data_IF_421380773134
#
_entry.id   IF_421380773134
#
_cell.length_a   1.000
_cell.length_b   1.000
_cell.length_c   1.000
_cell.angle_alpha   90.00
_cell.angle_beta   90.00
_cell.angle_gamma   90.00
#
_symmetry.space_group_name_H-M   'P 1'
#
loop_
_entity.id
_entity.type
_entity.pdbx_description
1 polymer ?
#
# COMPACT_ATOMS: atom_id res chain seq x y z
N UNK A 1 24.37 -9.27 8.91
CA UNK A 1 23.26 -8.19 9.30
C UNK A 1 22.03 -9.20 8.48
N UNK A 2 21.38 -9.96 9.07
CA UNK A 2 20.21 -10.28 7.83
C UNK A 2 19.21 -9.13 7.18
N UNK A 3 19.31 -9.02 5.96
CA UNK A 3 18.36 -7.37 5.15
C UNK A 3 16.95 -7.84 5.84
N UNK A 4 16.25 -6.62 6.21
CA UNK A 4 15.12 -6.39 6.64
C UNK A 4 14.56 -6.56 5.13
N UNK A 5 13.33 -6.97 5.14
CA UNK A 5 12.50 -6.90 3.76
C UNK A 5 11.57 -5.54 3.51
N UNK A 6 11.75 -5.27 2.71
CA UNK A 6 10.88 -4.49 2.28
C UNK A 6 9.25 -4.33 1.58
N UNK A 7 8.56 -3.76 2.87
CA UNK A 7 7.14 -3.94 2.76
C UNK A 7 6.52 -2.45 1.84
N UNK A 8 5.53 -2.84 0.88
CA UNK A 8 5.53 -1.45 0.09
C UNK A 8 3.34 -1.77 0.52
N UNK A 9 3.34 -0.34 1.33
CA UNK A 9 1.72 -0.15 1.76
C UNK A 9 1.20 0.90 0.53
N UNK A 10 0.27 0.37 -0.35
CA UNK A 10 -0.51 0.85 -0.96
C UNK A 10 -1.45 1.86 -0.59
N UNK A 11 -1.18 3.25 -0.66
CA UNK A 11 -2.22 4.29 -0.29
C UNK A 11 -3.02 5.39 -1.79
N UNK A 12 -4.58 4.94 -1.49
CA UNK A 12 -5.31 5.79 -1.71
C UNK A 12 -6.04 6.62 -1.31
N UNK A 13 -6.56 7.61 -1.90
CA UNK A 13 -7.88 8.76 -0.95
C UNK A 13 -8.84 7.78 -0.38
N UNK A 14 -9.09 7.88 1.05
CA UNK A 14 -10.10 7.08 1.85
C UNK A 14 -9.83 5.97 2.34
N UNK A 15 -8.17 5.60 2.15
CA UNK A 15 -7.51 4.20 3.29
C UNK A 15 -6.90 5.08 3.93
N UNK A 16 -7.37 4.70 5.13
CA UNK A 16 -7.01 5.14 6.56
C UNK A 16 -6.67 4.10 7.56
N UNK A 17 -5.93 2.83 7.30
CA UNK A 17 -5.50 1.84 8.11
C UNK A 17 -3.46 1.41 7.64
N UNK A 18 -3.34 2.46 6.73
CA UNK A 18 -1.87 2.33 6.24
C UNK A 18 -0.91 2.87 7.05
N UNK A 19 -1.07 3.40 8.32
CA UNK A 19 -0.29 3.57 9.10
C UNK A 19 -0.34 2.31 10.48
N UNK A 20 -1.29 1.97 10.80
CA UNK A 20 -1.82 0.65 11.43
C UNK A 20 -1.31 -0.95 10.49
N UNK A 21 -1.14 -0.76 9.65
CA UNK A 21 -0.20 -1.85 8.70
C UNK A 21 1.25 -0.94 8.81
N UNK A 22 1.98 -0.30 8.68
CA UNK A 22 2.98 0.40 8.79
C UNK A 22 3.44 -0.44 10.26
N UNK A 23 2.89 0.24 10.95
CA UNK A 23 3.72 0.32 12.47
C UNK A 23 3.54 -1.61 12.88
N UNK A 24 2.45 -2.13 12.52
CA UNK A 24 2.69 -3.49 12.34
C UNK A 24 3.88 -4.58 11.55
N UNK A 25 4.23 -4.12 10.62
CA UNK A 25 5.35 -4.21 10.18
C UNK A 25 7.06 -4.15 10.07
N UNK A 26 6.74 -2.67 10.58
CA UNK A 26 7.80 -2.28 11.20
C UNK A 26 7.97 -2.77 12.44
N UNK A 27 7.39 -3.28 13.57
CA UNK A 27 7.33 -3.95 14.58
C UNK A 27 7.79 -5.93 14.44
N UNK A 28 7.49 -6.02 13.12
CA UNK A 28 7.62 -7.78 13.02
C UNK A 28 9.09 -7.74 12.01
N UNK A 29 9.67 -6.34 11.79
CA UNK A 29 11.31 -6.50 10.98
C UNK A 29 11.09 -5.71 9.90
N UNK A 30 10.30 -5.10 9.31
CA UNK A 30 10.28 -4.96 8.07
C UNK A 30 10.59 -3.18 7.67
N UNK A 31 10.99 -2.85 6.58
CA UNK A 31 11.42 -1.79 6.03
C UNK A 31 9.85 -1.64 5.08
N UNK A 32 9.24 -0.04 5.71
CA UNK A 32 7.77 0.19 5.16
C UNK A 32 8.07 1.46 4.27
N UNK A 33 7.40 1.07 3.40
CA UNK A 33 7.00 2.48 2.50
C UNK A 33 5.74 2.53 2.28
N UNK A 34 5.22 3.67 2.36
CA UNK A 34 3.72 3.98 2.02
C UNK A 34 3.82 4.58 0.54
N UNK A 35 2.73 4.06 -0.07
CA UNK A 35 3.26 4.47 -1.85
C UNK A 35 1.62 4.54 -1.96
N UNK A 36 1.80 5.84 -2.57
CA UNK A 36 0.80 6.57 -3.04
C UNK A 36 0.55 5.74 -4.89
N UNK A 37 -0.85 5.52 -5.09
CA UNK A 37 -1.41 4.86 -6.20
C UNK A 37 -1.01 5.53 -7.50
N UNK A 38 -0.66 7.09 -7.58
CA UNK A 38 -0.03 8.12 -7.97
C UNK A 38 1.63 7.88 -8.19
N UNK A 39 1.87 7.80 -7.31
CA UNK A 39 3.59 7.31 -7.83
C UNK A 39 3.91 5.90 -8.13
N UNK A 40 2.74 4.82 -7.72
CA UNK A 40 2.80 3.50 -8.71
C UNK A 40 2.69 3.63 -9.97
N UNK A 41 1.25 4.35 -10.60
CA UNK A 41 1.08 4.54 -12.00
C UNK A 41 2.52 5.33 -12.54
N UNK A 42 3.00 6.04 -11.78
CA UNK A 42 4.06 6.82 -12.67
C UNK A 42 5.76 5.76 -12.95
N UNK A 43 5.38 4.78 -11.93
CA UNK A 43 6.53 3.89 -11.86
C UNK A 43 5.96 2.33 -10.98
N UNK A 44 6.25 1.75 -12.10
CA UNK A 44 5.46 0.65 -11.69
C UNK A 44 6.32 -0.55 -11.66
N UNK A 45 7.81 -0.28 -11.99
CA UNK A 45 8.69 -0.66 -10.67
C UNK A 45 9.24 -0.64 -9.98
N UNK A 46 8.10 0.32 -9.32
CA UNK A 46 8.26 0.14 -7.42
C UNK A 46 8.19 -1.21 -6.97
N UNK A 47 6.89 -1.62 -7.71
CA UNK A 47 6.49 -3.08 -7.14
C UNK A 47 7.75 -4.36 -7.13
N UNK A 48 9.05 -4.24 -7.79
CA UNK A 48 9.91 -5.05 -8.00
C UNK A 48 10.85 -4.25 -6.78
N UNK A 49 10.32 -3.47 -6.49
CA UNK A 49 11.39 -3.36 -4.95
C UNK A 49 11.50 -3.43 -4.06
N UNK A 50 9.85 -4.03 -3.48
CA UNK A 50 9.41 -4.65 -3.01
C UNK A 50 9.28 -6.48 -2.44
N UNK A 51 9.38 -6.64 -1.25
CA UNK A 51 9.49 -8.42 -0.92
C UNK A 51 7.66 -8.40 -0.35
N UNK A 52 7.33 -7.68 -0.14
CA UNK A 52 5.82 -7.60 0.53
C UNK A 52 5.32 -6.81 -0.07
N UNK A 53 4.13 -7.01 -0.40
CA UNK A 53 2.88 -5.60 -0.67
C UNK A 53 1.86 -6.02 0.18
N UNK A 54 1.38 -4.84 0.66
CA UNK A 54 0.14 -4.67 1.57
C UNK A 54 -1.11 -3.66 1.51
N UNK A 55 -2.72 -4.16 1.20
CA UNK A 55 -3.20 -3.39 0.97
C UNK A 55 -3.72 -2.98 1.54
N UNK A 56 -4.11 -2.06 2.57
CA UNK A 56 -4.32 -1.93 3.82
C UNK A 56 -5.77 -1.30 4.08
N UNK A 57 -7.13 -1.78 4.89
CA UNK A 57 -7.95 -1.00 5.08
C UNK A 57 -8.72 -0.03 4.55
N UNK A 58 -9.65 0.29 4.93
CA UNK A 58 -10.14 1.51 5.12
C UNK A 58 -11.64 1.54 4.20
N UNK A 59 -11.49 2.58 3.54
CA UNK A 59 -12.69 3.09 3.00
C UNK A 59 -12.28 4.06 1.60
N UNK A 60 -11.62 3.45 0.43
CA UNK A 60 -10.80 3.84 -0.45
C UNK A 60 -12.02 4.39 -1.34
N UNK A 61 -11.79 5.78 -1.82
CA UNK A 61 -12.88 6.52 -2.80
C UNK A 61 -14.01 6.34 -2.14
N UNK A 62 -14.21 6.10 -0.88
CA UNK A 62 -15.57 6.44 0.26
C UNK A 62 -16.28 5.07 -0.28
N UNK A 63 -15.89 3.81 -0.64
CA UNK A 63 -16.34 3.09 -1.18
C UNK A 63 -17.30 3.08 -2.13
N UNK A 64 -17.13 4.40 -3.35
CA UNK A 64 -18.03 4.74 -4.30
C UNK A 64 -18.03 4.05 -5.38
N UNK A 65 -19.29 3.36 -5.35
CA UNK A 65 -19.35 2.41 -6.61
C UNK A 65 -18.98 0.60 -5.77
N UNK A 66 -19.50 0.63 -4.81
CA UNK A 66 -18.61 -0.86 -3.81
C UNK A 66 -17.12 -0.61 -3.64
N UNK A 67 -17.17 -1.35 -2.07
CA UNK A 67 -15.78 -1.24 -1.27
C UNK A 67 -15.05 -1.89 -2.21
N UNK A 68 -13.57 -1.13 -2.47
CA UNK A 68 -12.31 -1.20 -2.95
C UNK A 68 -12.71 -0.94 -4.85
N UNK A 69 -14.07 -1.16 -5.16
CA UNK A 69 -13.84 -1.24 -6.82
C UNK A 69 -12.95 0.27 -7.35
N UNK A 70 -13.56 1.72 -7.44
CA UNK A 70 -12.56 2.38 -7.65
C UNK A 70 -11.32 2.57 -7.51
N UNK A 71 -10.24 1.93 -6.37
CA UNK A 71 -9.56 1.23 -6.19
C UNK A 71 -8.47 0.31 -6.98
N UNK A 72 -9.49 -0.49 -7.77
CA UNK A 72 -8.90 -1.87 -8.12
C UNK A 72 -8.96 -0.82 -9.38
N UNK A 73 -9.93 -0.20 -9.85
CA UNK A 73 -9.69 0.87 -11.35
C UNK A 73 -8.71 1.87 -11.43
N UNK A 74 -8.18 2.30 -10.31
CA UNK A 74 -7.20 3.36 -10.07
C UNK A 74 -6.05 2.63 -10.47
N UNK A 75 -5.86 1.46 -10.07
CA UNK A 75 -4.11 0.78 -9.62
C UNK A 75 -4.20 -0.43 -11.06
N UNK A 76 -5.01 -0.29 -12.35
CA UNK A 76 -5.00 -1.03 -13.08
C UNK A 76 -4.37 -0.42 -14.35
#
# INVERSE_FOLDING_TARGET
>A
MSMKPVALILHAAGINRDLDAAFALEAAGAEVRIVHVNQLRADPGILRRGRILAIPGGFSYADALGAGRLFALDIA
#
